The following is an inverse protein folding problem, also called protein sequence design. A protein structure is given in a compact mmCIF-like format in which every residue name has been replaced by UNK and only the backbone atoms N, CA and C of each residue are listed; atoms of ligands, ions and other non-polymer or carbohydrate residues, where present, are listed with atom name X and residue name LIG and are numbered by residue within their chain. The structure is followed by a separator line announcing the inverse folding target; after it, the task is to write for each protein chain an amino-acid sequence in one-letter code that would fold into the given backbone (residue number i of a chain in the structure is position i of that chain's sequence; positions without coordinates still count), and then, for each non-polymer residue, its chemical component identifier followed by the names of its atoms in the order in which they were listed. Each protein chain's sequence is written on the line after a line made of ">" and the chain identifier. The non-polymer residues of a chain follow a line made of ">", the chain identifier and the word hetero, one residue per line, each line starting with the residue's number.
data_IF_137614619542
#
_entry.id   IF_137614619542
#
_cell.length_a   1.000
_cell.length_b   1.000
_cell.length_c   1.000
_cell.angle_alpha   90.00
_cell.angle_beta   90.00
_cell.angle_gamma   90.00
#
_symmetry.space_group_name_H-M   'P 1'
#
loop_
_entity.id
_entity.type
_entity.pdbx_description
1 polymer ?
#
# COMPACT_ATOMS: atom_id res chain seq x y z
N UNK A 1 -67.47 -41.78 35.90
CA UNK A 1 -66.76 -42.22 36.00
C UNK A 1 -66.05 -41.37 35.09
N UNK A 2 -64.89 -40.15 36.71
CA UNK A 2 -64.24 -39.21 36.04
C UNK A 2 -63.12 -39.33 35.49
N UNK A 3 -62.98 -38.57 34.43
CA UNK A 3 -61.38 -38.30 33.77
C UNK A 3 -60.36 -37.75 34.46
N UNK A 4 -59.05 -38.14 34.74
CA UNK A 4 -58.29 -37.49 35.08
C UNK A 4 -57.73 -36.33 34.97
N UNK A 5 -57.49 -35.26 35.22
CA UNK A 5 -56.41 -34.24 34.84
C UNK A 5 -55.22 -33.90 35.45
N UNK A 6 -54.49 -34.84 34.34
CA UNK A 6 -53.04 -34.55 35.49
C UNK A 6 -52.39 -33.71 35.13
N UNK A 7 -52.44 -32.20 35.97
CA UNK A 7 -51.57 -31.08 35.84
C UNK A 7 -49.94 -31.35 35.87
N UNK A 8 -49.27 -31.45 34.68
CA UNK A 8 -47.77 -31.58 34.57
C UNK A 8 -47.39 -30.17 35.56
N UNK A 9 -46.82 -29.85 36.75
CA UNK A 9 -46.44 -29.17 36.89
C UNK A 9 -44.67 -28.98 36.89
N UNK A 10 -44.82 -27.54 36.36
CA UNK A 10 -43.68 -27.15 35.19
C UNK A 10 -42.22 -26.84 36.29
N UNK A 11 -41.29 -27.54 35.92
CA UNK A 11 -40.27 -28.07 36.46
C UNK A 11 -40.19 -26.17 37.40
N UNK A 12 -38.94 -26.22 38.63
CA UNK A 12 -38.49 -24.92 38.91
C UNK A 12 -37.59 -25.01 38.95
N UNK A 13 -36.98 -24.73 37.57
CA UNK A 13 -35.47 -24.38 37.16
C UNK A 13 -34.88 -23.42 38.23
N UNK A 14 -33.98 -23.49 39.26
CA UNK A 14 -33.90 -22.66 40.61
C UNK A 14 -33.23 -21.57 40.21
N UNK A 15 -34.03 -20.75 40.59
CA UNK A 15 -33.40 -18.96 40.32
C UNK A 15 -32.21 -18.96 41.68
N UNK A 16 -31.03 -19.75 41.00
CA UNK A 16 -29.92 -19.36 41.57
C UNK A 16 -29.40 -17.91 41.86
N UNK A 17 -29.06 -17.45 42.69
CA UNK A 17 -28.58 -16.18 42.89
C UNK A 17 -27.36 -16.03 42.96
N UNK A 18 -26.37 -14.83 41.93
CA UNK A 18 -24.92 -14.78 41.79
C UNK A 18 -24.45 -14.61 43.26
N UNK A 19 -23.06 -15.41 42.88
CA UNK A 19 -22.40 -15.61 44.29
C UNK A 19 -21.54 -14.52 43.81
N UNK A 20 -20.87 -13.47 45.48
CA UNK A 20 -20.21 -12.50 44.89
C UNK A 20 -18.99 -13.10 44.77
N UNK A 21 -18.10 -14.27 45.34
CA UNK A 21 -16.76 -15.02 44.59
C UNK A 21 -17.21 -14.81 43.03
N UNK A 22 -18.36 -15.59 42.33
CA UNK A 22 -18.30 -16.11 40.84
C UNK A 22 -18.77 -14.74 40.46
N UNK A 23 -18.73 -13.02 40.56
CA UNK A 23 -18.50 -11.64 40.17
C UNK A 23 -17.47 -11.82 40.15
N UNK A 24 -16.22 -11.61 41.33
CA UNK A 24 -14.80 -11.70 41.24
C UNK A 24 -14.11 -11.69 40.36
N UNK A 25 -14.28 -13.33 40.38
CA UNK A 25 -14.07 -14.50 39.40
C UNK A 25 -14.19 -14.43 37.95
N UNK A 26 -15.77 -13.88 37.75
CA UNK A 26 -15.82 -12.92 36.11
C UNK A 26 -15.19 -11.77 35.62
N UNK A 27 -15.35 -10.97 36.67
CA UNK A 27 -14.67 -9.65 36.95
C UNK A 27 -12.71 -9.72 36.40
N UNK A 28 -12.45 -10.68 37.27
CA UNK A 28 -10.79 -11.11 36.82
C UNK A 28 -10.17 -11.67 35.62
N UNK A 29 -11.34 -12.55 34.60
CA UNK A 29 -10.93 -13.16 33.53
C UNK A 29 -11.28 -11.87 32.88
N UNK A 30 -12.27 -11.55 32.79
CA UNK A 30 -13.01 -10.04 31.91
C UNK A 30 -11.00 -9.09 31.65
N UNK A 31 -10.80 -9.21 33.33
CA UNK A 31 -9.61 -7.80 33.34
C UNK A 31 -8.20 -8.81 32.13
N UNK A 32 -8.03 -9.89 32.23
CA UNK A 32 -6.65 -10.70 31.62
C UNK A 32 -7.37 -10.62 29.87
N UNK A 33 -8.21 -10.82 30.21
CA UNK A 33 -9.14 -10.68 28.72
C UNK A 33 -8.97 -9.36 27.81
N UNK A 34 -9.22 -8.60 28.28
CA UNK A 34 -9.40 -6.80 28.18
C UNK A 34 -7.99 -6.98 28.00
N UNK A 35 -6.70 -6.90 28.81
CA UNK A 35 -5.30 -6.60 28.82
C UNK A 35 -4.57 -7.20 27.44
N UNK A 36 -5.00 -8.86 26.85
CA UNK A 36 -4.83 -9.58 25.99
C UNK A 36 -4.87 -8.61 24.65
N UNK A 37 -6.39 -7.95 24.48
CA UNK A 37 -6.85 -7.85 23.04
C UNK A 37 -6.03 -6.08 22.82
N UNK A 38 -6.08 -5.60 24.04
CA UNK A 38 -5.20 -4.45 24.53
C UNK A 38 -3.59 -4.24 24.18
N UNK A 39 -2.98 -5.45 23.99
CA UNK A 39 -1.70 -5.74 23.98
C UNK A 39 -1.79 -6.18 22.46
N UNK A 40 -2.50 -6.38 21.99
CA UNK A 40 -2.76 -6.24 20.46
C UNK A 40 -2.97 -5.04 19.42
N UNK A 41 -3.54 -4.08 20.27
CA UNK A 41 -4.10 -2.72 19.35
C UNK A 41 -2.72 -2.42 18.86
N UNK A 42 -1.67 -2.24 19.26
CA UNK A 42 -0.23 -1.35 18.61
C UNK A 42 0.08 -2.51 17.58
N UNK A 43 0.15 -3.72 17.45
CA UNK A 43 0.60 -4.32 16.60
C UNK A 43 -0.34 -4.46 15.00
N UNK A 44 -1.44 -4.53 15.35
CA UNK A 44 -2.61 -4.41 14.40
C UNK A 44 -2.33 -2.71 13.70
N UNK A 45 -2.24 -1.82 14.93
CA UNK A 45 -2.26 -0.52 13.59
C UNK A 45 -1.30 -0.39 13.31
N UNK A 46 0.36 -0.85 13.61
CA UNK A 46 1.41 -0.84 12.88
C UNK A 46 1.49 -1.25 11.12
N UNK A 47 0.50 -2.76 11.14
CA UNK A 47 0.27 -3.77 10.41
C UNK A 47 -0.27 -2.78 9.15
N UNK A 48 -1.56 -2.13 9.54
CA UNK A 48 -2.93 -1.36 8.96
C UNK A 48 -1.76 0.09 7.92
N UNK A 49 -0.66 0.61 8.77
CA UNK A 49 -0.04 1.36 8.53
C UNK A 49 0.74 1.38 7.40
N UNK A 50 1.58 0.12 7.68
CA UNK A 50 2.72 -0.29 6.60
C UNK A 50 1.80 -0.77 5.18
N UNK A 51 0.79 -1.54 5.67
CA UNK A 51 -0.35 -1.61 4.29
C UNK A 51 -0.26 -1.07 3.34
N UNK A 52 -0.83 0.21 4.06
CA UNK A 52 -1.54 1.50 3.27
C UNK A 52 0.02 2.26 2.72
N UNK A 53 0.72 2.59 3.22
CA UNK A 53 1.99 2.91 3.08
C UNK A 53 2.57 2.31 1.59
N UNK A 54 2.55 0.67 1.58
CA UNK A 54 3.05 -0.24 0.45
C UNK A 54 1.71 0.30 -1.00
N UNK A 55 0.93 0.40 -0.54
CA UNK A 55 -0.20 0.37 -1.71
C UNK A 55 -0.08 1.88 -1.82
N UNK A 56 -0.02 2.72 -1.25
CA UNK A 56 -0.25 4.34 -1.64
C UNK A 56 0.93 4.43 -2.50
N UNK A 57 1.98 3.46 -2.35
CA UNK A 57 3.41 3.81 -2.83
C UNK A 57 2.94 3.07 -4.58
N UNK A 58 2.51 1.85 -4.65
CA UNK A 58 2.19 0.72 -5.05
C UNK A 58 1.23 1.64 -6.81
N UNK A 59 0.59 2.43 -5.79
CA UNK A 59 -0.12 3.35 -6.98
C UNK A 59 0.35 4.10 -7.32
N UNK A 60 1.17 4.94 -7.12
CA UNK A 60 2.19 6.63 -7.22
C UNK A 60 2.98 5.36 -8.50
N UNK A 61 3.53 4.16 -8.02
CA UNK A 61 4.53 3.60 -9.30
C UNK A 61 3.51 3.64 -10.52
N UNK A 62 2.80 2.69 -10.60
CA UNK A 62 1.51 2.14 -11.27
C UNK A 62 1.40 3.45 -12.08
N UNK A 63 0.39 4.54 -11.55
CA UNK A 63 0.55 5.80 -11.78
C UNK A 63 1.52 6.50 -12.87
N UNK A 64 2.63 6.41 -12.22
CA UNK A 64 3.77 7.01 -13.06
C UNK A 64 4.31 6.01 -14.48
N UNK A 65 4.18 4.52 -14.17
CA UNK A 65 4.78 3.84 -15.02
C UNK A 65 3.11 4.11 -16.59
N UNK A 66 1.87 4.32 -16.08
CA UNK A 66 0.79 4.45 -17.05
C UNK A 66 1.33 5.60 -18.06
N UNK A 67 1.45 6.90 -17.16
CA UNK A 67 1.87 7.61 -17.83
C UNK A 67 2.83 7.46 -18.52
N UNK A 68 4.41 6.53 -19.07
CA UNK A 68 5.21 6.86 -19.44
C UNK A 68 4.77 5.92 -20.63
N UNK A 69 4.02 4.75 -20.35
CA UNK A 69 2.91 3.90 -21.81
C UNK A 69 2.52 4.55 -22.49
N UNK A 70 1.70 6.05 -21.76
CA UNK A 70 0.56 6.67 -22.80
C UNK A 70 1.67 7.71 -23.29
N UNK A 71 2.50 8.25 -23.00
CA UNK A 71 3.81 8.78 -23.84
C UNK A 71 4.24 8.41 -25.06
N UNK A 72 4.70 9.23 -26.35
CA UNK A 72 5.35 8.74 -27.37
C UNK A 72 6.53 7.49 -27.37
N UNK A 73 7.34 6.74 -27.59
CA UNK A 73 7.83 5.81 -27.61
C UNK A 73 9.09 6.65 -27.77
N UNK A 74 9.34 7.26 -28.64
CA UNK A 74 10.82 8.43 -29.05
C UNK A 74 10.83 8.88 -27.25
N UNK A 75 9.80 8.99 -26.31
CA UNK A 75 10.17 10.20 -25.50
C UNK A 75 10.70 9.11 -24.18
N UNK A 76 10.00 7.86 -24.41
CA UNK A 76 10.50 6.91 -23.26
C UNK A 76 12.09 6.91 -22.28
N UNK A 77 13.35 6.72 -23.53
CA UNK A 77 14.57 7.07 -23.08
C UNK A 77 15.04 8.54 -22.04
N UNK A 78 14.19 9.68 -22.70
CA UNK A 78 14.20 10.49 -21.79
C UNK A 78 13.23 10.96 -20.06
N UNK A 79 12.53 9.80 -19.99
CA UNK A 79 12.28 9.79 -18.37
C UNK A 79 13.55 8.64 -17.82
N UNK A 80 14.91 8.39 -18.47
CA UNK A 80 15.78 7.86 -17.53
C UNK A 80 16.52 9.00 -16.75
N UNK A 81 16.66 8.56 -15.52
CA UNK A 81 17.65 9.11 -14.06
C UNK A 81 15.97 10.12 -13.87
N UNK A 82 15.16 9.79 -14.55
CA UNK A 82 13.65 10.92 -13.64
C UNK A 82 13.84 10.83 -11.98
N UNK A 83 13.70 11.72 -11.69
CA UNK A 83 13.68 12.16 -9.50
C UNK A 83 12.51 12.92 -9.88
N UNK A 84 11.91 12.90 -8.53
CA UNK A 84 10.46 13.77 -7.94
C UNK A 84 11.28 14.56 -7.40
N UNK A 85 12.66 14.80 -7.07
CA UNK A 85 13.31 15.69 -6.16
C UNK A 85 13.87 17.12 -7.62
N UNK A 86 14.54 16.41 -8.84
CA UNK A 86 14.85 17.41 -9.51
C UNK A 86 13.97 18.15 -10.30
N UNK A 87 14.48 19.59 -10.22
CA UNK A 87 12.77 20.67 -10.61
C UNK A 87 13.29 20.31 -12.47
N UNK A 88 11.98 20.23 -13.04
CA UNK A 88 11.66 20.58 -14.45
C UNK A 88 11.49 21.76 -14.79
N UNK A 89 11.79 22.44 -15.80
CA UNK A 89 11.34 23.99 -16.50
C UNK A 89 11.15 24.03 -17.68
N UNK A 90 10.12 23.48 -18.37
CA UNK A 90 9.80 23.55 -19.41
C UNK A 90 8.50 22.87 -19.82
N UNK A 91 7.66 22.59 -20.72
CA UNK A 91 6.54 22.31 -21.02
C UNK A 91 6.36 21.07 -22.07
N UNK A 92 7.14 20.45 -21.96
CA UNK A 92 7.48 19.08 -22.41
C UNK A 92 6.94 18.11 -21.86
N UNK A 93 6.30 17.28 -22.60
CA UNK A 93 5.18 16.20 -22.04
C UNK A 93 5.91 15.63 -20.72
N UNK A 94 7.04 15.38 -20.34
CA UNK A 94 8.01 14.68 -19.55
C UNK A 94 7.74 15.47 -18.21
N UNK A 95 8.14 16.87 -18.41
CA UNK A 95 8.16 17.80 -17.64
C UNK A 95 6.93 17.91 -16.47
N UNK A 96 5.79 18.35 -17.51
CA UNK A 96 4.45 17.79 -17.13
C UNK A 96 3.81 16.63 -16.22
N UNK A 97 4.64 15.59 -16.79
CA UNK A 97 4.05 14.11 -16.03
C UNK A 97 4.64 13.83 -15.40
N UNK A 98 6.28 14.17 -14.92
CA UNK A 98 7.09 14.68 -13.71
C UNK A 98 6.36 15.54 -12.61
N UNK A 99 6.01 16.84 -12.71
CA UNK A 99 5.46 18.07 -11.89
C UNK A 99 4.45 17.07 -11.48
N UNK A 100 3.32 16.50 -12.15
CA UNK A 100 1.83 16.06 -11.62
C UNK A 100 2.57 14.64 -10.97
N UNK A 101 3.36 13.75 -11.01
CA UNK A 101 3.62 12.71 -10.42
C UNK A 101 4.14 13.58 -8.55
N UNK A 102 5.50 14.08 -8.91
CA UNK A 102 6.01 15.52 -7.96
C UNK A 102 4.74 15.76 -7.45
N UNK A 103 3.85 16.19 -7.81
CA UNK A 103 2.58 16.58 -6.92
C UNK A 103 1.68 15.94 -5.89
N UNK A 104 1.36 14.43 -6.67
CA UNK A 104 0.70 13.70 -5.79
C UNK A 104 1.75 12.84 -4.90
N UNK A 105 3.04 12.89 -5.33
CA UNK A 105 3.89 12.66 -4.15
C UNK A 105 3.55 13.63 -3.04
N UNK A 106 4.12 14.72 -3.33
CA UNK A 106 3.86 15.95 -1.86
C UNK A 106 2.30 15.33 -1.47
N UNK A 107 1.16 15.13 -2.09
CA UNK A 107 -0.16 14.96 -1.51
C UNK A 107 0.13 13.89 -0.71
N UNK A 108 0.63 12.99 -1.23
CA UNK A 108 0.84 11.50 -0.42
C UNK A 108 1.84 11.72 1.12
N UNK A 109 2.68 12.51 0.53
CA UNK A 109 3.48 12.88 2.42
C UNK A 109 2.57 13.69 3.02
N UNK A 110 1.37 14.22 2.82
CA UNK A 110 0.60 15.15 3.28
C UNK A 110 0.07 14.16 4.67
N UNK A 111 0.33 14.19 5.95
CA UNK A 111 -0.02 13.53 6.93
C UNK A 111 -1.33 13.59 7.61
N UNK A 112 -2.43 14.35 7.18
CA UNK A 112 -3.69 14.89 7.26
C UNK A 112 -4.67 13.49 6.97
N UNK A 113 -4.50 12.46 5.60
CA UNK A 113 -4.79 11.15 5.78
C UNK A 113 -4.31 10.06 6.51
N UNK A 114 -3.85 10.35 7.31
CA UNK A 114 -3.26 9.39 8.10
C UNK A 114 -2.13 8.20 8.47
N UNK A 115 -1.96 8.01 7.02
CA UNK A 115 -0.47 7.12 6.36
C UNK A 115 0.26 7.38 5.37
N UNK A 116 0.18 9.25 5.47
CA UNK A 116 1.75 9.54 4.31
C UNK A 116 2.53 8.71 4.52
N UNK A 117 3.73 9.04 2.85
CA UNK A 117 4.66 8.48 2.84
C UNK A 117 5.47 9.21 3.36
N UNK A 118 6.29 8.81 4.37
CA UNK A 118 7.26 10.26 4.75
C UNK A 118 8.40 10.12 4.27
N UNK A 119 8.75 11.40 3.81
CA UNK A 119 10.26 11.63 2.66
C UNK A 119 10.59 10.68 1.69
N UNK A 120 9.01 10.32 1.18
CA UNK A 120 8.26 9.63 -0.44
C UNK A 120 9.59 10.47 -1.14
N UNK A 121 10.12 9.66 -2.14
CA UNK A 121 10.60 10.20 -3.32
C UNK A 121 10.36 9.10 -4.38
N UNK A 122 10.56 9.40 -5.35
CA UNK A 122 10.37 8.61 -6.72
C UNK A 122 11.40 8.45 -7.93
N UNK A 123 12.09 7.24 -8.35
CA UNK A 123 13.03 7.37 -9.32
C UNK A 123 12.66 6.78 -10.60
N UNK A 124 12.96 6.65 -12.01
CA UNK A 124 12.59 6.05 -12.96
C UNK A 124 14.03 5.69 -13.72
N UNK A 125 14.43 4.83 -13.83
CA UNK A 125 15.41 3.81 -14.61
C UNK A 125 14.45 3.19 -15.99
N UNK A 126 15.56 3.91 -17.42
CA UNK A 126 14.63 3.21 -18.21
C UNK A 126 16.39 2.65 -19.35
N UNK A 127 16.23 1.43 -19.45
CA UNK A 127 17.08 0.70 -19.60
C UNK A 127 16.91 -0.06 -21.42
N UNK A 128 17.32 0.15 -22.65
CA UNK A 128 17.30 -0.63 -23.91
C UNK A 128 17.43 -2.28 -23.82
N UNK A 129 16.66 -3.14 -24.37
CA UNK A 129 16.65 -4.46 -23.86
C UNK A 129 17.35 -4.73 -25.29
N UNK A 130 18.11 -5.70 -25.66
CA UNK A 130 18.61 -6.45 -26.43
C UNK A 130 17.57 -7.64 -27.30
N UNK A 131 18.07 -7.99 -28.10
CA UNK A 131 17.13 -9.32 -28.83
C UNK A 131 17.46 -10.52 -28.35
N UNK A 132 18.84 -10.35 -27.65
CA UNK A 132 19.17 -12.01 -26.32
C UNK A 132 18.49 -11.49 -25.34
N UNK A 133 17.98 -10.70 -25.23
CA UNK A 133 17.10 -10.36 -23.33
C UNK A 133 17.65 -9.73 -22.79
N UNK A 134 19.39 -9.24 -22.80
CA UNK A 134 20.12 -8.88 -22.13
C UNK A 134 19.65 -7.37 -21.88
N UNK A 135 19.68 -6.56 -20.52
CA UNK A 135 19.68 -4.76 -20.63
C UNK A 135 21.03 -4.28 -20.63
N UNK A 136 20.93 -2.86 -21.63
CA UNK A 136 21.80 -2.25 -22.22
C UNK A 136 21.75 -0.44 -21.49
N UNK A 137 22.49 -0.26 -21.21
CA UNK A 137 22.02 1.69 -20.92
C UNK A 137 22.67 2.65 -21.72
N UNK A 138 23.00 2.18 -22.89
CA UNK A 138 23.72 2.87 -24.23
C UNK A 138 22.27 3.38 -25.11
N UNK A 139 22.59 4.05 -25.70
CA UNK A 139 21.82 4.63 -26.75
C UNK A 139 22.55 5.11 -27.94
N UNK A 140 22.11 4.64 -29.11
CA UNK A 140 20.34 4.09 -29.81
C UNK A 140 20.25 2.61 -29.09
N UNK A 141 19.04 2.18 -28.82
CA UNK A 141 18.96 0.91 -28.46
C UNK A 141 18.55 0.48 -29.69
N UNK A 142 19.30 -1.43 -29.49
CA UNK A 142 18.98 -1.73 -30.82
C UNK A 142 17.91 -1.75 -31.08
N UNK A 143 16.97 -2.08 -30.23
CA UNK A 143 15.68 -2.95 -30.18
C UNK A 143 14.37 -1.57 -30.38
N UNK A 144 13.34 -1.87 -30.72
CA UNK A 144 12.64 -0.50 -30.08
C UNK A 144 11.65 -1.73 -28.70
N UNK A 145 11.91 -1.86 -27.92
CA UNK A 145 11.92 -2.38 -27.02
C UNK A 145 12.34 -1.74 -25.46
N UNK A 146 11.95 -1.40 -24.63
CA UNK A 146 12.41 -0.69 -23.22
C UNK A 146 12.29 -1.39 -22.27
N UNK A 147 12.54 -1.65 -21.80
CA UNK A 147 12.55 -1.78 -19.96
C UNK A 147 12.57 -0.27 -19.14
N UNK A 148 11.28 -0.16 -18.19
CA UNK A 148 10.95 0.90 -17.55
C UNK A 148 10.92 0.33 -15.87
N UNK A 149 11.95 0.86 -15.06
CA UNK A 149 11.66 0.44 -13.70
C UNK A 149 11.19 1.93 -12.63
N UNK A 150 10.10 2.10 -12.31
CA UNK A 150 10.09 3.15 -11.80
C UNK A 150 9.51 2.60 -10.04
N UNK A 151 10.68 3.31 -8.91
CA UNK A 151 10.12 3.26 -8.14
C UNK A 151 10.02 4.07 -7.04
N UNK A 152 9.18 3.70 -6.26
CA UNK A 152 9.17 4.71 -5.14
C UNK A 152 9.53 4.34 -3.62
N UNK A 153 10.24 4.85 -3.36
CA UNK A 153 10.71 5.12 -2.11
C UNK A 153 10.37 5.61 -0.53
N UNK A 154 9.93 6.12 0.40
CA UNK A 154 9.79 5.95 1.66
C UNK A 154 10.73 5.53 2.96
N UNK A 155 10.37 6.28 3.80
CA UNK A 155 11.12 6.84 5.27
C UNK A 155 12.50 7.72 5.23
N UNK A 156 12.12 7.84 6.86
CA UNK A 156 13.82 8.69 6.01
C UNK A 156 14.98 8.46 6.17
N UNK A 157 15.48 7.00 6.05
CA UNK A 157 16.65 6.28 5.68
C UNK A 157 16.66 5.58 4.10
N UNK A 158 14.82 5.52 3.19
CA UNK A 158 14.73 4.96 2.44
C UNK A 158 14.70 3.45 2.59
N UNK A 159 14.49 2.93 3.47
CA UNK A 159 14.48 1.49 4.29
C UNK A 159 13.05 0.86 3.48
N UNK A 160 12.22 1.70 2.67
CA UNK A 160 11.06 0.96 2.28
C UNK A 160 10.93 1.59 0.84
N UNK A 161 11.22 0.07 -0.03
CA UNK A 161 10.56 0.75 -1.78
C UNK A 161 9.59 -0.09 -2.86
N UNK A 162 9.12 0.35 -3.11
CA UNK A 162 8.22 -0.49 -4.21
C UNK A 162 8.82 -0.22 -5.63
N UNK A 163 9.46 -1.32 -6.25
CA UNK A 163 9.51 -1.22 -7.72
C UNK A 163 8.53 -1.90 -8.74
N UNK A 164 7.79 -1.09 -9.82
CA UNK A 164 7.74 -1.69 -10.60
C UNK A 164 8.31 -1.33 -11.89
N UNK A 165 8.29 -3.02 -12.76
CA UNK A 165 9.11 -3.08 -13.90
C UNK A 165 7.88 -3.49 -14.95
N UNK A 166 7.90 -2.77 -16.06
CA UNK A 166 7.16 -2.40 -17.14
C UNK A 166 8.00 -2.59 -18.69
N UNK A 167 7.61 -3.39 -19.27
CA UNK A 167 8.22 -3.21 -21.14
C UNK A 167 7.60 -1.92 -21.87
N UNK A 168 7.81 -1.80 -22.51
CA UNK A 168 6.81 -0.53 -23.60
C UNK A 168 7.84 -1.03 -24.88
N UNK A 169 7.29 -1.44 -26.04
CA UNK A 169 7.29 -1.62 -27.36
C UNK A 169 6.84 -0.90 -28.22
N UNK A 170 7.58 -0.16 -29.20
CA UNK A 170 6.71 0.59 -30.51
C UNK A 170 6.19 -0.31 -30.98
N UNK A 171 5.00 -0.37 -31.11
CA UNK A 171 4.22 -1.31 -32.06
C UNK A 171 3.97 -0.28 -33.84
N UNK A 172 4.65 -0.92 -34.89
CA UNK A 172 4.67 -0.75 -36.66
C UNK A 172 3.47 -0.45 -36.55
#
# INVERSE_FOLDING_TARGET
>A
MPGDVFVRTRDRRGLAGFTLIEFLFAVSITAITGLGVAGMFPAALRSVVTGGQTTKATVLAQGMADMIRADTFSNVSSYNSLTTTTTCSGTDTICTNKTKWKNDMLAAEAQTTGQGLPAGYGTVAVVCVNADGTTNATSPCPTDLRRVTVTVTWDRQGSRSVSLVTYVAQNE
#
